data_IF_192964897642
#
_entry.id   IF_192964897642
#
_cell.length_a   1.000
_cell.length_b   1.000
_cell.length_c   1.000
_cell.angle_alpha   90.00
_cell.angle_beta   90.00
_cell.angle_gamma   90.00
#
_symmetry.space_group_name_H-M   'P 1'
#
loop_
_entity.id
_entity.type
_entity.pdbx_description
1 polymer ?
#
# COMPACT_ATOMS: atom_id res chain seq x y z
N UNK A 1 36.49 -31.01 -63.16
CA UNK A 1 35.31 -30.35 -62.69
C UNK A 1 35.38 -29.40 -61.30
N UNK A 2 35.63 -28.52 -61.07
CA UNK A 2 35.56 -27.69 -59.78
C UNK A 2 33.57 -26.91 -59.40
N UNK A 3 33.63 -27.11 -58.35
CA UNK A 3 33.21 -25.64 -57.91
C UNK A 3 32.03 -25.76 -57.20
N UNK A 4 31.40 -25.92 -56.08
CA UNK A 4 30.65 -24.79 -55.11
C UNK A 4 29.33 -24.95 -55.00
N UNK A 5 28.51 -24.97 -54.32
CA UNK A 5 28.51 -24.17 -53.07
C UNK A 5 27.66 -24.29 -52.10
N UNK A 6 27.98 -24.33 -50.43
CA UNK A 6 26.50 -24.70 -49.25
C UNK A 6 26.31 -23.66 -49.04
N UNK A 7 25.15 -23.36 -49.12
CA UNK A 7 23.68 -22.39 -49.04
C UNK A 7 23.71 -22.75 -47.33
N UNK A 8 23.93 -21.81 -46.60
CA UNK A 8 23.75 -21.17 -45.43
C UNK A 8 22.08 -21.53 -45.11
N UNK A 9 21.50 -21.89 -43.84
CA UNK A 9 20.55 -21.02 -42.58
C UNK A 9 20.36 -19.96 -43.30
N UNK A 10 18.88 -20.55 -43.15
CA UNK A 10 17.93 -18.86 -42.58
C UNK A 10 16.28 -19.49 -41.97
N UNK A 11 16.34 -19.95 -40.99
CA UNK A 11 15.26 -19.86 -39.64
C UNK A 11 14.78 -17.90 -39.67
N UNK A 12 14.11 -17.65 -40.18
CA UNK A 12 13.38 -16.38 -40.08
C UNK A 12 12.01 -16.32 -39.73
N UNK A 13 11.94 -16.93 -38.33
CA UNK A 13 10.80 -16.64 -37.69
C UNK A 13 10.82 -15.16 -37.32
N UNK A 14 9.84 -14.60 -38.56
CA UNK A 14 9.56 -12.97 -38.20
C UNK A 14 8.53 -12.87 -37.27
N UNK A 15 8.61 -12.58 -35.86
CA UNK A 15 7.33 -12.44 -34.86
C UNK A 15 7.52 -10.85 -34.25
N UNK A 16 7.47 -9.95 -35.08
CA UNK A 16 7.48 -8.64 -34.99
C UNK A 16 5.68 -8.12 -34.40
N UNK A 17 4.71 -8.99 -34.94
CA UNK A 17 3.57 -8.25 -34.54
C UNK A 17 2.41 -9.04 -33.68
N UNK A 18 2.64 -10.10 -32.54
CA UNK A 18 1.92 -10.73 -31.86
C UNK A 18 2.30 -9.59 -30.54
N UNK A 19 3.66 -9.57 -30.59
CA UNK A 19 3.57 -8.78 -29.27
C UNK A 19 2.85 -7.34 -28.70
N UNK A 20 2.59 -6.37 -29.52
CA UNK A 20 1.17 -5.30 -29.23
C UNK A 20 0.09 -5.95 -28.85
N UNK A 21 -0.45 -7.22 -29.72
CA UNK A 21 -1.75 -7.64 -29.49
C UNK A 21 -1.86 -8.07 -28.24
N UNK A 22 -0.77 -9.06 -28.04
CA UNK A 22 -0.71 -10.01 -26.41
C UNK A 22 -0.91 -8.81 -25.62
N UNK A 23 -0.06 -7.52 -25.58
CA UNK A 23 0.23 -6.60 -24.63
C UNK A 23 -1.59 -5.78 -24.38
N UNK A 24 -1.95 -5.74 -25.45
CA UNK A 24 -3.36 -4.95 -25.29
C UNK A 24 -4.23 -6.00 -24.78
N UNK A 25 -4.08 -7.16 -24.89
CA UNK A 25 -4.91 -8.33 -24.28
C UNK A 25 -5.10 -8.13 -23.07
N UNK A 26 -3.72 -8.09 -22.52
CA UNK A 26 -3.28 -8.24 -20.92
C UNK A 26 -3.75 -6.85 -20.23
N UNK A 27 -3.98 -5.91 -21.19
CA UNK A 27 -4.49 -4.29 -20.58
C UNK A 27 -5.98 -4.36 -20.26
N UNK A 28 -6.33 -4.93 -21.36
CA UNK A 28 -7.95 -5.21 -21.20
C UNK A 28 -8.89 -6.19 -20.82
N UNK A 29 -7.68 -7.20 -19.88
CA UNK A 29 -8.15 -8.14 -19.34
C UNK A 29 -7.73 -8.02 -17.80
N UNK A 30 -7.01 -6.75 -17.56
CA UNK A 30 -6.71 -6.58 -16.05
C UNK A 30 -6.91 -5.10 -15.59
N UNK A 31 -8.53 -4.56 -15.50
CA UNK A 31 -8.42 -3.46 -15.20
C UNK A 31 -8.13 -3.10 -13.97
N UNK A 32 -8.67 -4.41 -13.07
CA UNK A 32 -8.53 -4.02 -11.39
C UNK A 32 -7.14 -4.07 -10.51
N UNK A 33 -5.90 -4.16 -11.32
CA UNK A 33 -4.44 -3.75 -11.03
C UNK A 33 -4.42 -2.37 -10.50
N UNK A 34 -4.96 -1.71 -11.08
CA UNK A 34 -5.08 0.13 -10.82
C UNK A 34 -5.81 0.47 -9.63
N UNK A 35 -7.08 -0.32 -9.19
CA UNK A 35 -8.01 0.49 -8.12
C UNK A 35 -7.27 -0.11 -6.58
N UNK A 36 -6.67 -0.85 -5.97
CA UNK A 36 -6.22 -1.00 -4.98
C UNK A 36 -5.53 -0.52 -3.80
N UNK A 37 -5.35 0.61 -4.24
CA UNK A 37 -3.95 0.96 -3.23
C UNK A 37 -4.90 1.84 -2.61
N UNK A 38 -6.15 2.68 -2.86
CA UNK A 38 -6.29 3.87 -2.40
C UNK A 38 -6.83 3.73 -0.73
N UNK A 39 -7.53 2.54 -0.28
CA UNK A 39 -8.00 2.13 0.66
C UNK A 39 -7.03 1.96 1.54
N UNK A 40 -5.55 1.18 1.45
CA UNK A 40 -4.52 0.58 1.76
C UNK A 40 -3.67 1.93 2.22
N UNK A 41 -3.85 3.09 1.82
CA UNK A 41 -3.33 4.53 1.58
C UNK A 41 -4.18 5.10 2.96
N UNK A 42 -5.46 4.99 2.80
CA UNK A 42 -6.23 5.33 3.96
C UNK A 42 -5.95 4.89 5.40
N UNK A 43 -5.98 3.32 5.30
CA UNK A 43 -5.42 2.93 6.63
C UNK A 43 -4.42 3.64 7.13
N UNK A 44 -3.66 3.80 6.75
CA UNK A 44 -2.28 4.45 7.29
C UNK A 44 -2.65 5.69 8.38
N UNK A 45 -3.59 6.05 7.75
CA UNK A 45 -4.27 7.46 8.95
C UNK A 45 -5.17 6.99 9.93
N UNK A 46 -5.31 5.83 10.40
CA UNK A 46 -6.14 5.27 11.42
C UNK A 46 -5.05 4.83 12.30
N UNK A 47 -5.71 5.30 13.66
CA UNK A 47 -5.00 4.68 14.75
C UNK A 47 -5.78 3.80 15.84
N UNK A 48 -5.33 3.03 16.72
CA UNK A 48 -5.99 2.28 17.70
C UNK A 48 -5.46 3.37 18.74
N UNK A 49 -6.44 3.46 20.07
CA UNK A 49 -6.36 4.10 21.21
C UNK A 49 -6.64 3.63 22.28
N UNK A 50 -6.06 3.19 23.30
CA UNK A 50 -6.21 2.52 24.35
C UNK A 50 -6.04 3.51 25.23
N UNK A 51 -6.84 3.87 26.40
CA UNK A 51 -7.30 4.69 27.23
C UNK A 51 -7.28 3.87 28.63
N UNK A 52 -7.24 4.45 30.41
CA UNK A 52 -7.63 3.90 31.64
C UNK A 52 -8.93 4.53 32.02
N UNK A 53 -10.18 4.39 31.63
CA UNK A 53 -11.46 4.96 31.84
C UNK A 53 -11.58 4.43 33.54
N UNK A 54 -11.92 5.38 34.34
CA UNK A 54 -12.67 4.49 35.65
C UNK A 54 -11.77 3.11 35.90
N UNK A 55 -10.35 3.41 36.09
CA UNK A 55 -9.44 1.89 36.48
C UNK A 55 -9.79 0.79 35.42
N UNK A 56 -10.60 1.13 34.29
CA UNK A 56 -10.66 -0.05 33.13
C UNK A 56 -10.34 0.29 32.04
N UNK A 57 -10.02 -0.84 31.60
CA UNK A 57 -8.86 -0.49 29.98
C UNK A 57 -10.29 -0.31 28.79
N UNK A 58 -10.16 1.35 28.00
CA UNK A 58 -10.62 1.70 26.93
C UNK A 58 -10.62 1.36 25.77
N UNK A 59 -10.68 0.68 24.52
CA UNK A 59 -10.30 0.67 23.98
C UNK A 59 -11.05 1.19 22.16
N UNK A 60 -10.55 2.04 21.40
CA UNK A 60 -10.89 3.51 20.44
C UNK A 60 -10.23 3.08 19.38
N UNK A 61 -10.51 4.53 18.25
CA UNK A 61 -10.43 4.37 17.32
C UNK A 61 -10.12 5.47 17.28
N UNK A 62 -8.91 6.55 16.37
CA UNK A 62 -9.04 8.09 15.73
C UNK A 62 -8.35 7.94 14.05
N UNK A 63 -8.61 8.57 14.09
CA UNK A 63 -7.88 9.34 12.52
C UNK A 63 -7.03 10.49 12.44
N UNK A 64 -5.34 10.38 12.00
CA UNK A 64 -4.82 11.54 11.83
C UNK A 64 -5.13 12.16 10.97
N UNK A 65 -5.40 14.18 11.17
CA UNK A 65 -5.80 14.72 10.49
C UNK A 65 -4.88 15.76 10.17
N UNK A 66 -3.61 16.06 11.08
CA UNK A 66 -2.71 16.62 10.47
C UNK A 66 -0.97 16.17 11.26
N UNK A 67 -0.35 15.70 10.32
CA UNK A 67 1.28 15.92 10.83
C UNK A 67 1.87 16.68 11.04
N UNK A 68 2.90 17.53 11.97
CA UNK A 68 3.43 18.30 12.02
C UNK A 68 4.76 17.94 12.33
N UNK A 69 6.21 18.53 12.31
CA UNK A 69 7.33 17.56 12.45
C UNK A 69 7.28 16.72 13.55
N UNK A 70 6.78 17.42 14.86
CA UNK A 70 7.15 16.98 15.96
C UNK A 70 5.74 16.41 16.68
N UNK A 71 4.77 16.71 15.71
CA UNK A 71 3.08 16.42 16.52
C UNK A 71 2.42 15.66 16.00
N UNK A 72 1.63 14.75 15.87
CA UNK A 72 0.53 14.25 15.19
C UNK A 72 -0.85 14.56 15.68
N UNK A 73 -1.38 15.26 15.14
CA UNK A 73 -2.84 15.21 15.35
C UNK A 73 -3.96 14.48 15.29
N UNK A 74 -4.73 13.85 16.13
CA UNK A 74 -5.87 12.91 16.07
C UNK A 74 -7.35 13.58 16.59
N UNK A 75 -8.45 12.57 15.70
CA UNK A 75 -9.98 13.14 16.17
C UNK A 75 -10.19 11.53 16.66
N UNK A 76 -10.53 11.77 17.62
CA UNK A 76 -11.44 10.31 18.11
C UNK A 76 -12.72 11.07 19.13
N UNK A 77 -13.60 9.95 19.67
CA UNK A 77 -14.50 10.59 20.54
C UNK A 77 -13.71 10.30 21.76
N UNK A 78 -14.59 11.98 22.35
CA UNK A 78 -14.17 12.07 23.84
C UNK A 78 -14.56 10.90 24.95
N UNK A 79 -15.47 10.06 24.79
CA UNK A 79 -15.90 8.82 25.80
C UNK A 79 -14.31 8.19 25.73
N UNK A 80 -13.52 7.96 24.36
CA UNK A 80 -12.34 7.01 24.24
C UNK A 80 -11.26 7.25 25.55
N UNK A 81 -11.36 8.66 25.76
CA UNK A 81 -10.08 9.37 26.56
C UNK A 81 -10.39 9.71 27.36
N UNK A 82 -11.87 9.89 27.72
CA UNK A 82 -12.14 10.90 28.74
C UNK A 82 -12.33 10.18 30.26
N UNK A 83 -11.28 10.81 31.08
CA UNK A 83 -10.63 10.56 32.53
C UNK A 83 -9.30 10.08 32.73
N UNK A 84 -8.64 9.73 31.14
CA UNK A 84 -6.99 9.08 31.13
C UNK A 84 -6.46 10.54 30.86
N UNK A 85 -5.37 10.84 31.19
CA UNK A 85 -4.69 11.93 31.04
C UNK A 85 -3.35 11.83 29.99
N UNK A 86 -3.00 10.47 30.04
CA UNK A 86 -2.08 9.60 28.91
C UNK A 86 -2.30 8.63 28.51
N UNK A 87 -3.50 8.69 27.67
CA UNK A 87 -3.99 7.47 26.67
C UNK A 87 -2.45 7.33 25.75
N UNK A 88 -2.80 6.02 25.44
CA UNK A 88 -1.42 5.47 24.43
C UNK A 88 -2.47 5.51 22.99
N UNK A 89 -1.69 5.63 22.17
CA UNK A 89 -1.72 5.73 20.62
C UNK A 89 -0.88 4.62 20.01
N UNK A 90 -1.66 3.47 18.83
CA UNK A 90 -0.92 2.76 18.12
C UNK A 90 -1.07 3.15 16.52
N UNK A 91 -0.16 3.81 16.44
CA UNK A 91 -0.28 3.52 14.54
C UNK A 91 -0.21 2.49 14.15
N UNK A 92 -1.02 2.26 12.71
CA UNK A 92 -1.30 1.79 11.82
C UNK A 92 -0.14 1.38 12.02
N UNK A 93 0.49 0.12 11.91
CA UNK A 93 2.25 -0.77 11.63
C UNK A 93 2.44 0.08 10.25
N UNK A 94 3.11 1.37 9.81
CA UNK A 94 3.87 0.48 8.57
C UNK A 94 5.20 -0.52 9.53
N UNK A 95 5.50 -1.85 8.70
CA UNK A 95 5.65 -2.62 9.48
C UNK A 95 7.72 -2.84 9.94
N UNK A 96 7.57 -1.34 9.80
CA UNK A 96 8.87 -1.18 10.44
C UNK A 96 9.16 0.29 10.87
N UNK A 97 7.97 1.03 11.68
CA UNK A 97 8.71 2.58 12.18
C UNK A 97 8.38 2.72 13.60
N UNK A 98 9.26 2.53 14.75
CA UNK A 98 8.72 2.63 15.97
C UNK A 98 9.46 4.63 16.10
N UNK A 99 7.95 5.19 16.33
CA UNK A 99 8.17 6.47 16.83
C UNK A 99 8.65 6.43 18.69
N UNK A 100 9.79 6.58 18.73
CA UNK A 100 10.20 6.68 20.03
C UNK A 100 10.72 7.96 20.72
N UNK A 101 9.89 9.00 21.41
CA UNK A 101 9.82 10.48 21.92
C UNK A 101 11.05 10.74 22.57
#
# INVERSE_FOLDING_TARGET
MTSSNRVRRHLWIRVPFIAPIMAFSIFLLFPGLLCATEIEEFKKGVVKITALVNGQSSVGTGFVVRLDKDAAYIVTAAHVISGDSKPQVWFFPLPHQSFAS
#
